data_IF_115861463214
#
_entry.id   IF_115861463214
#
_cell.length_a   1.000
_cell.length_b   1.000
_cell.length_c   1.000
_cell.angle_alpha   90.00
_cell.angle_beta   90.00
_cell.angle_gamma   90.00
#
_symmetry.space_group_name_H-M   'P 1'
#
loop_
_entity.id
_entity.type
_entity.pdbx_description
1 polymer ?
#
# COMPACT_ATOMS: atom_id res chain seq x y z
N UNK A 1 54.73 -32.68 -35.37
CA UNK A 1 55.08 -31.17 -34.92
C UNK A 1 53.41 -30.62 -34.89
N UNK A 2 52.72 -30.29 -33.62
CA UNK A 2 51.87 -29.49 -33.24
C UNK A 2 50.72 -29.40 -34.23
N UNK A 3 49.28 -29.28 -33.46
CA UNK A 3 48.74 -29.68 -32.43
C UNK A 3 46.96 -30.13 -32.32
N UNK A 4 46.47 -30.17 -31.28
CA UNK A 4 45.38 -30.88 -31.39
C UNK A 4 44.40 -29.50 -31.82
N UNK A 5 43.00 -29.72 -32.19
CA UNK A 5 41.95 -28.87 -32.64
C UNK A 5 40.96 -29.62 -32.19
N UNK A 6 40.26 -30.49 -31.45
CA UNK A 6 38.90 -31.19 -31.15
C UNK A 6 37.71 -29.90 -31.46
N UNK A 7 37.24 -30.88 -32.46
CA UNK A 7 35.72 -29.73 -32.27
C UNK A 7 35.00 -29.18 -31.59
N UNK A 8 34.73 -27.93 -31.31
CA UNK A 8 33.85 -27.32 -30.39
C UNK A 8 32.61 -27.47 -30.35
N UNK A 9 32.03 -28.70 -30.50
CA UNK A 9 30.29 -29.45 -30.18
C UNK A 9 29.88 -28.89 -28.55
N UNK A 10 30.83 -28.29 -27.85
CA UNK A 10 30.56 -27.55 -26.38
C UNK A 10 30.32 -26.44 -26.17
N UNK A 11 30.44 -25.84 -26.99
CA UNK A 11 30.72 -24.54 -26.82
C UNK A 11 28.67 -23.21 -26.62
N UNK A 12 27.77 -24.03 -26.94
CA UNK A 12 26.18 -23.17 -26.85
C UNK A 12 25.41 -24.15 -26.43
N UNK A 13 26.02 -25.17 -25.41
CA UNK A 13 24.46 -25.91 -24.18
C UNK A 13 24.42 -25.19 -22.93
N UNK A 14 24.81 -23.39 -22.89
CA UNK A 14 25.38 -23.06 -21.49
C UNK A 14 24.55 -21.98 -21.46
N UNK A 15 23.54 -21.71 -22.13
CA UNK A 15 22.83 -20.44 -22.04
C UNK A 15 20.96 -20.33 -21.50
N UNK A 16 20.74 -21.93 -20.84
CA UNK A 16 19.84 -21.99 -20.30
C UNK A 16 19.45 -22.81 -18.58
N UNK A 17 20.30 -21.74 -18.36
CA UNK A 17 20.65 -22.24 -16.58
C UNK A 17 20.26 -20.20 -16.18
N UNK A 18 19.78 -19.61 -16.63
CA UNK A 18 19.44 -18.45 -16.09
C UNK A 18 17.82 -17.73 -15.70
N UNK A 19 17.92 -18.84 -14.60
CA UNK A 19 16.99 -17.71 -13.70
C UNK A 19 15.47 -17.58 -14.25
N UNK A 20 14.86 -18.80 -13.98
CA UNK A 20 13.12 -18.98 -13.96
C UNK A 20 12.72 -19.01 -12.26
N UNK A 21 13.52 -18.10 -11.75
CA UNK A 21 12.36 -17.54 -10.26
C UNK A 21 11.62 -16.95 -10.61
N UNK A 22 10.36 -17.57 -10.79
CA UNK A 22 8.93 -17.38 -10.89
C UNK A 22 9.09 -16.72 -9.03
N UNK A 23 8.99 -15.70 -8.78
CA UNK A 23 8.58 -15.47 -7.71
C UNK A 23 6.82 -15.72 -7.75
N UNK A 24 6.77 -16.72 -6.69
CA UNK A 24 5.17 -16.58 -6.86
C UNK A 24 4.42 -15.37 -6.17
N UNK A 25 3.84 -14.24 -6.73
CA UNK A 25 3.64 -12.77 -6.31
C UNK A 25 2.52 -13.96 -5.43
N UNK A 26 2.97 -14.29 -3.99
CA UNK A 26 1.61 -14.03 -3.21
C UNK A 26 1.47 -12.34 -2.66
N UNK A 27 0.06 -12.61 -3.39
CA UNK A 27 -0.53 -11.03 -2.75
C UNK A 27 -0.20 -11.13 -0.89
N UNK A 28 0.69 -9.58 -1.21
CA UNK A 28 0.86 -10.02 0.14
C UNK A 28 -0.58 -9.26 1.08
N UNK A 29 -1.09 -9.68 2.23
CA UNK A 29 -2.16 -9.85 2.93
C UNK A 29 -2.23 -8.31 3.44
N UNK A 30 -2.56 -7.60 3.29
CA UNK A 30 -2.61 -5.90 3.92
C UNK A 30 -2.94 -6.22 4.90
N UNK A 31 -2.21 -5.81 6.54
CA UNK A 31 -2.92 -5.81 8.07
C UNK A 31 -3.18 -4.40 8.39
N UNK A 32 -2.21 -3.33 8.19
CA UNK A 32 -2.74 -2.07 8.66
C UNK A 32 -1.85 -1.15 7.78
N UNK A 33 -2.56 0.34 7.66
CA UNK A 33 -2.45 1.57 7.04
C UNK A 33 -1.94 2.68 7.98
N UNK A 34 -0.65 3.39 7.11
CA UNK A 34 -0.29 4.43 7.64
C UNK A 34 -0.68 6.10 6.95
N UNK A 35 -1.69 6.64 6.94
CA UNK A 35 -1.43 8.04 6.65
C UNK A 35 -0.76 9.27 6.63
N UNK A 36 0.54 9.36 5.54
CA UNK A 36 1.43 10.61 5.85
C UNK A 36 1.17 11.50 5.07
N UNK A 37 0.93 12.90 6.08
CA UNK A 37 0.67 14.13 5.13
C UNK A 37 0.84 15.36 6.45
N UNK A 38 0.92 16.69 5.84
CA UNK A 38 1.34 17.75 6.34
C UNK A 38 0.34 18.08 7.20
N UNK A 39 -0.11 18.33 8.14
CA UNK A 39 -1.45 19.09 9.34
C UNK A 39 -1.19 19.96 8.59
N UNK A 40 -0.74 20.60 7.68
CA UNK A 40 -0.61 22.51 7.62
C UNK A 40 -1.14 22.39 5.73
N UNK A 41 -0.45 23.02 5.38
CA UNK A 41 -1.55 24.20 4.00
C UNK A 41 -2.30 23.23 3.04
N UNK A 42 -1.62 22.28 3.18
CA UNK A 42 -2.10 21.30 1.68
C UNK A 42 -3.35 20.97 1.99
N UNK A 43 -3.86 20.46 3.17
CA UNK A 43 -4.72 19.85 3.48
C UNK A 43 -6.27 21.19 4.11
N UNK A 44 -5.77 22.33 3.72
CA UNK A 44 -6.66 23.49 4.36
C UNK A 44 -6.95 23.91 2.27
N UNK A 45 -6.69 23.19 1.49
CA UNK A 45 -7.60 22.97 0.05
C UNK A 45 -8.01 21.89 0.03
N UNK A 46 -7.53 20.65 0.65
CA UNK A 46 -8.19 19.41 0.38
C UNK A 46 -9.25 19.26 1.43
N UNK A 47 -10.23 19.64 2.10
CA UNK A 47 -11.50 20.31 2.72
C UNK A 47 -11.83 18.21 2.77
N UNK A 48 -12.35 17.75 1.48
CA UNK A 48 -12.87 15.81 1.77
C UNK A 48 -11.22 15.45 2.21
N UNK A 49 -10.72 15.55 2.05
CA UNK A 49 -9.28 14.83 2.45
C UNK A 49 -9.10 15.07 3.83
N UNK A 50 -9.04 16.21 4.30
CA UNK A 50 -8.84 16.90 5.51
C UNK A 50 -10.19 16.33 6.41
N UNK A 51 -10.98 16.01 6.26
CA UNK A 51 -12.39 15.50 6.95
C UNK A 51 -12.19 14.09 7.43
N UNK A 52 -11.72 13.32 6.23
CA UNK A 52 -11.57 12.07 5.98
C UNK A 52 -10.49 12.04 7.36
N UNK A 53 -9.52 12.47 7.73
CA UNK A 53 -8.59 12.17 8.16
C UNK A 53 -8.81 12.52 9.84
N UNK A 54 -9.75 13.79 9.96
CA UNK A 54 -9.83 13.78 11.13
C UNK A 54 -10.72 13.33 12.13
N UNK A 55 -11.90 12.93 11.25
CA UNK A 55 -13.58 12.62 11.59
C UNK A 55 -13.20 10.76 11.51
N UNK A 56 -12.93 10.33 9.84
CA UNK A 56 -13.18 8.99 10.21
C UNK A 56 -12.29 7.83 9.95
N UNK A 57 -10.75 8.73 9.84
CA UNK A 57 -9.38 7.52 10.39
C UNK A 57 -9.71 6.85 12.50
N UNK A 58 -9.94 8.35 12.82
CA UNK A 58 -10.18 7.35 14.05
C UNK A 58 -10.95 6.44 14.56
N UNK A 59 -12.15 6.41 13.56
CA UNK A 59 -13.04 4.93 13.72
C UNK A 59 -12.74 3.68 13.19
N UNK A 60 -11.68 3.94 12.39
CA UNK A 60 -10.78 2.28 11.70
C UNK A 60 -9.44 1.56 12.86
N UNK A 61 -10.23 0.52 12.88
CA UNK A 61 -9.12 0.13 13.22
C UNK A 61 -7.71 -0.36 12.39
N UNK A 62 -6.44 -0.36 13.07
CA UNK A 62 -5.16 -0.57 12.15
C UNK A 62 -5.09 0.40 11.21
N UNK A 63 -5.24 1.69 11.29
CA UNK A 63 -5.14 3.16 10.46
C UNK A 63 -4.46 4.38 11.41
N UNK A 64 -3.21 4.39 11.42
CA UNK A 64 -2.71 5.71 12.03
C UNK A 64 -2.49 6.85 10.69
N UNK A 65 -2.62 8.31 11.23
CA UNK A 65 -2.46 9.11 10.88
C UNK A 65 -0.72 9.73 11.48
N UNK A 66 0.17 9.95 10.38
CA UNK A 66 1.49 10.50 10.93
C UNK A 66 1.37 11.86 10.31
N UNK A 67 1.66 12.97 10.78
CA UNK A 67 1.77 14.30 10.62
C UNK A 67 3.37 14.42 10.24
N UNK A 68 3.65 14.72 8.93
CA UNK A 68 5.23 15.14 8.45
C UNK A 68 5.31 16.46 7.81
N UNK A 69 5.85 17.31 8.11
CA UNK A 69 5.63 18.52 7.57
C UNK A 69 6.35 18.85 6.01
N UNK A 70 5.61 19.48 5.32
CA UNK A 70 5.73 19.20 3.79
C UNK A 70 5.13 17.97 2.89
N UNK A 71 5.33 17.29 3.08
CA UNK A 71 4.55 15.49 3.00
C UNK A 71 3.04 15.96 2.02
N UNK A 72 2.89 15.18 0.70
CA UNK A 72 1.81 14.91 0.53
C UNK A 72 0.69 14.33 1.63
N UNK A 73 -0.32 14.61 1.12
CA UNK A 73 -1.48 13.14 1.52
C UNK A 73 -1.44 12.17 1.40
N UNK A 74 -0.62 11.42 1.69
CA UNK A 74 -0.65 9.73 1.09
C UNK A 74 -0.96 8.39 2.31
N UNK A 75 -1.55 7.38 0.96
CA UNK A 75 -1.94 5.90 2.26
C UNK A 75 -0.73 5.41 1.69
N UNK A 76 -0.35 4.57 3.00
CA UNK A 76 0.80 3.52 2.77
C UNK A 76 -0.33 2.34 3.39
N UNK A 77 -0.22 1.16 3.00
CA UNK A 77 -0.83 -0.18 3.12
C UNK A 77 0.77 -1.00 3.25
N UNK A 78 0.66 -1.86 4.59
CA UNK A 78 1.41 -2.80 5.41
C UNK A 78 1.32 -3.52 5.43
N UNK A 79 1.72 -4.93 5.30
CA UNK A 79 1.51 -6.12 5.30
C UNK A 79 2.29 -6.63 6.81
N UNK A 80 1.84 -8.43 7.59
CA UNK A 80 2.29 -8.40 8.91
C UNK A 80 3.83 -8.40 9.11
N UNK A 81 4.94 -8.45 8.22
CA UNK A 81 6.08 -7.94 8.10
C UNK A 81 6.56 -6.68 8.39
N UNK A 82 5.39 -5.59 8.29
CA UNK A 82 5.69 -4.05 8.67
C UNK A 82 6.32 -3.65 7.37
N UNK A 83 6.06 -4.20 6.13
CA UNK A 83 6.84 -4.47 4.80
C UNK A 83 5.42 -3.15 3.93
N UNK A 84 5.89 -1.80 3.03
CA UNK A 84 5.26 -1.38 2.39
C UNK A 84 4.53 -2.37 1.24
N UNK A 85 3.31 -2.58 1.12
CA UNK A 85 2.68 -3.30 0.01
C UNK A 85 2.50 -2.11 -1.02
N UNK A 86 1.94 -1.38 -1.09
CA UNK A 86 1.10 -0.13 -1.89
C UNK A 86 0.96 1.66 -1.06
N UNK A 87 1.06 2.07 -2.45
CA UNK A 87 1.19 3.61 -1.33
C UNK A 87 0.01 4.17 -2.57
N UNK A 88 -0.79 5.17 -2.14
CA UNK A 88 -1.35 6.08 -3.13
C UNK A 88 -1.71 7.42 -2.58
N UNK A 89 -2.04 8.09 -3.74
CA UNK A 89 -1.57 9.68 -3.40
C UNK A 89 -3.75 10.01 -3.13
N UNK A 90 -3.57 10.64 -1.78
CA UNK A 90 -5.16 10.97 -1.79
C UNK A 90 -5.90 12.37 -1.95
N UNK A 91 -4.46 13.13 -2.49
CA UNK A 91 -5.47 14.42 -3.01
C UNK A 91 -6.39 14.47 -4.52
N UNK A 92 -6.76 13.18 -5.11
CA UNK A 92 -7.92 13.40 -5.93
C UNK A 92 -8.62 12.57 -5.56
N UNK A 93 -8.60 12.27 -4.07
CA UNK A 93 -9.99 11.42 -3.74
C UNK A 93 -10.96 12.34 -3.32
N UNK A 94 -12.09 11.99 -3.37
CA UNK A 94 -13.03 12.17 -2.04
C UNK A 94 -13.42 12.07 -0.70
N UNK A 95 -13.87 12.50 0.18
CA UNK A 95 -14.01 11.69 1.90
C UNK A 95 -14.12 10.26 1.44
N UNK A 96 -15.35 10.39 0.27
CA UNK A 96 -16.41 9.05 0.08
C UNK A 96 -15.08 7.93 0.05
N UNK A 97 -14.66 8.13 -1.09
CA UNK A 97 -13.70 7.04 -1.48
C UNK A 97 -12.70 7.22 -0.74
N UNK A 98 -11.92 7.80 -0.39
CA UNK A 98 -11.26 7.24 1.26
C UNK A 98 -11.61 6.28 1.89
N UNK A 99 -12.79 6.25 2.12
CA UNK A 99 -13.24 5.24 2.98
C UNK A 99 -13.63 3.64 2.24
N UNK A 100 -14.04 4.22 1.14
CA UNK A 100 -14.28 3.04 0.00
C UNK A 100 -12.98 2.24 -0.46
N UNK A 101 -12.17 3.36 -0.61
CA UNK A 101 -10.68 2.45 -0.35
C UNK A 101 -10.06 1.68 0.78
N UNK A 102 -10.26 1.73 1.88
CA UNK A 102 -10.01 1.27 3.16
C UNK A 102 -11.19 -0.42 3.36
N UNK A 103 -12.10 -0.25 3.38
CA UNK A 103 -13.36 -0.49 3.03
C UNK A 103 -13.18 -2.20 1.99
N UNK A 104 -12.43 -1.49 0.83
CA UNK A 104 -11.98 -2.13 -0.40
C UNK A 104 -10.76 -3.23 0.01
N UNK A 105 -9.80 -2.95 1.08
CA UNK A 105 -8.61 -3.39 1.41
C UNK A 105 -8.70 -4.07 2.80
N UNK A 106 -10.12 -4.45 3.16
CA UNK A 106 -10.98 -4.74 4.19
C UNK A 106 -10.57 -4.44 5.29
N UNK A 107 -10.50 -3.07 5.72
CA UNK A 107 -10.15 -2.73 6.96
C UNK A 107 -11.76 -2.36 7.36
N UNK A 108 -11.75 -2.42 8.91
CA UNK A 108 -12.92 -2.28 9.82
C UNK A 108 -12.98 -1.15 10.46
N UNK A 109 -13.99 -0.60 10.87
CA UNK A 109 -14.60 0.55 12.18
C UNK A 109 -14.37 -0.21 13.16
N UNK A 110 -14.07 0.38 14.11
CA UNK A 110 -13.72 0.09 15.54
C UNK A 110 -15.15 -0.42 15.78
N UNK A 111 -15.49 -1.11 16.81
CA UNK A 111 -17.39 -1.54 17.17
C UNK A 111 -17.78 -0.37 17.71
N UNK A 112 -17.38 0.15 18.95
CA UNK A 112 -18.08 1.51 19.30
C UNK A 112 -18.51 2.44 18.27
N UNK A 113 -18.11 2.41 17.25
CA UNK A 113 -18.55 3.44 15.96
C UNK A 113 -19.87 2.59 15.46
N UNK A 114 -19.44 1.43 14.77
CA UNK A 114 -20.21 0.53 14.33
C UNK A 114 -21.81 0.31 14.73
N UNK A 115 -21.95 0.56 16.80
CA UNK A 115 -23.02 0.13 16.88
C UNK A 115 -24.02 1.60 16.73
N UNK A 116 -23.44 2.91 16.57
CA UNK A 116 -23.93 3.85 16.35
C UNK A 116 -24.74 4.28 15.10
N UNK A 117 -24.12 3.30 14.06
CA UNK A 117 -24.49 3.25 12.81
C UNK A 117 -25.81 2.40 12.53
N UNK A 118 -25.56 1.26 13.68
CA UNK A 118 -26.62 0.61 13.32
C UNK A 118 -27.92 0.90 14.28
N UNK A 119 -27.85 2.07 15.04
CA UNK A 119 -29.05 2.54 15.61
C UNK A 119 -29.83 3.83 15.06
N UNK A 120 -29.52 4.51 13.98
CA UNK A 120 -30.04 5.38 13.33
C UNK A 120 -30.53 4.62 11.87
N UNK A 121 -30.73 3.67 11.93
CA UNK A 121 -31.14 2.88 10.88
C UNK A 121 -32.89 2.42 11.03
#
# INVERSE_FOLDING_TARGET
MIWSATSPKIALALCFLIVGLCEAVDDPTIVWARIESCAGCSLKRLIQVRDFLNVDVPKYENVEWKKIQGAPPEIIFFNEADQEVEREKLERYTRKECNELLVSKGFQKKKEFKEQIDQEL
#
